data_IF_094373227972
#
_entry.id   IF_094373227972
#
_cell.length_a   1.000
_cell.length_b   1.000
_cell.length_c   1.000
_cell.angle_alpha   90.00
_cell.angle_beta   90.00
_cell.angle_gamma   90.00
#
_symmetry.space_group_name_H-M   'P 1'
#
loop_
_entity.id
_entity.type
_entity.pdbx_description
1 polymer ?
#
# COMPACT_ATOMS: atom_id res chain seq x y z
N UNK A 1 -22.52 26.75 -13.25
CA UNK A 1 -21.38 28.07 -13.68
C UNK A 1 -20.19 27.15 -14.00
N UNK A 2 -20.00 27.83 -15.01
CA UNK A 2 -18.32 27.31 -15.53
C UNK A 2 -17.25 27.52 -14.67
N UNK A 3 -16.77 26.45 -14.60
CA UNK A 3 -15.17 26.35 -13.78
C UNK A 3 -14.49 26.92 -14.59
N UNK A 4 -13.75 28.04 -14.51
CA UNK A 4 -12.59 29.10 -15.57
C UNK A 4 -11.56 27.65 -14.75
N UNK A 5 -11.42 26.78 -15.60
CA UNK A 5 -9.66 26.13 -15.40
C UNK A 5 -8.55 27.06 -15.13
N UNK A 6 -8.01 27.07 -14.63
CA UNK A 6 -6.55 28.16 -14.22
C UNK A 6 -6.06 27.57 -15.25
N UNK A 7 -5.03 28.28 -15.62
CA UNK A 7 -3.52 27.92 -16.54
C UNK A 7 -2.36 26.58 -15.59
N UNK A 8 -2.31 25.74 -16.33
CA UNK A 8 -1.45 25.06 -15.53
C UNK A 8 -0.20 25.55 -15.03
N UNK A 9 -0.35 26.13 -13.70
CA UNK A 9 1.23 26.35 -13.36
C UNK A 9 2.48 25.35 -14.31
N UNK A 10 3.72 26.34 -14.36
CA UNK A 10 5.25 25.51 -14.33
C UNK A 10 5.48 24.58 -13.28
N UNK A 11 6.01 23.15 -14.07
CA UNK A 11 6.40 22.03 -13.03
C UNK A 11 7.40 22.73 -11.95
N UNK A 12 7.39 22.82 -10.38
CA UNK A 12 7.76 23.30 -9.86
C UNK A 12 9.61 22.80 -9.84
N UNK A 13 10.53 23.34 -9.80
CA UNK A 13 11.80 23.07 -9.95
C UNK A 13 12.23 22.82 -8.27
N UNK A 14 13.21 21.36 -9.05
CA UNK A 14 14.09 21.49 -7.63
C UNK A 14 14.43 22.39 -7.02
N UNK A 15 15.12 22.24 -5.38
CA UNK A 15 16.15 22.82 -4.93
C UNK A 15 17.74 23.26 -6.05
N UNK A 16 18.41 24.48 -5.41
CA UNK A 16 19.08 24.83 -6.18
C UNK A 16 20.23 23.71 -5.67
N UNK A 17 20.96 23.52 -6.44
CA UNK A 17 22.37 22.44 -6.32
C UNK A 17 21.70 20.85 -6.75
N UNK A 18 20.55 20.54 -6.61
CA UNK A 18 19.77 19.38 -6.88
C UNK A 18 20.64 18.63 -7.98
N UNK A 19 21.17 17.45 -8.05
CA UNK A 19 21.98 16.92 -9.34
C UNK A 19 20.96 16.38 -10.58
N UNK A 20 21.41 16.46 -11.78
CA UNK A 20 20.35 16.37 -12.78
C UNK A 20 20.43 14.56 -12.63
N UNK A 21 18.55 14.44 -13.55
CA UNK A 21 18.03 13.09 -13.19
C UNK A 21 19.65 11.83 -13.25
N UNK A 22 20.37 11.74 -14.34
CA UNK A 22 20.89 10.84 -14.81
C UNK A 22 22.01 10.43 -13.48
N UNK A 23 22.58 12.01 -12.83
CA UNK A 23 23.47 11.61 -11.83
C UNK A 23 22.57 11.25 -10.65
N UNK A 24 21.19 11.49 -10.34
CA UNK A 24 21.05 10.94 -9.05
C UNK A 24 20.66 9.45 -9.50
N UNK A 25 19.84 8.94 -11.16
CA UNK A 25 20.23 7.31 -11.27
C UNK A 25 20.90 6.68 -11.51
N UNK A 26 22.27 7.77 -11.28
CA UNK A 26 23.39 6.68 -11.06
C UNK A 26 23.68 6.08 -9.77
N UNK A 27 23.44 7.59 -8.83
CA UNK A 27 24.06 7.46 -7.08
C UNK A 27 22.70 6.17 -6.83
N UNK A 28 21.49 5.93 -7.30
CA UNK A 28 20.48 5.16 -6.92
C UNK A 28 20.84 3.66 -7.47
N UNK A 29 21.70 3.34 -8.78
CA UNK A 29 22.10 2.34 -9.24
C UNK A 29 23.89 1.88 -7.97
N UNK A 30 24.47 2.87 -7.59
CA UNK A 30 24.99 2.47 -6.62
C UNK A 30 24.29 2.01 -5.65
N UNK A 31 23.38 2.37 -4.89
CA UNK A 31 23.09 1.55 -3.37
C UNK A 31 22.09 0.76 -3.56
N UNK A 32 21.49 0.65 -5.02
CA UNK A 32 20.75 -0.86 -5.52
C UNK A 32 21.93 -1.86 -5.75
N UNK A 33 23.04 -1.06 -6.01
CA UNK A 33 23.81 -2.62 -7.36
C UNK A 33 23.79 -4.11 -6.40
N UNK A 34 23.45 -4.30 -4.99
CA UNK A 34 23.50 -5.45 -4.27
C UNK A 34 22.16 -6.37 -4.94
N UNK A 35 21.58 -5.52 -4.40
CA UNK A 35 19.88 -5.76 -4.50
C UNK A 35 19.62 -6.60 -6.19
N UNK A 36 19.81 -5.67 -7.36
CA UNK A 36 20.09 -5.65 -8.52
C UNK A 36 20.80 -7.11 -9.06
N UNK A 37 22.06 -7.37 -8.64
CA UNK A 37 22.69 -8.64 -8.64
C UNK A 37 22.22 -9.85 -8.56
N UNK A 38 21.67 -9.97 -6.74
CA UNK A 38 20.70 -10.88 -6.29
C UNK A 38 19.42 -10.88 -7.15
N UNK A 39 19.07 -10.26 -7.64
CA UNK A 39 17.61 -10.09 -8.60
C UNK A 39 18.02 -10.42 -9.69
N UNK A 40 18.88 -10.64 -10.30
CA UNK A 40 19.42 -10.86 -11.97
C UNK A 40 20.27 -12.77 -11.12
N UNK A 41 20.58 -12.70 -10.42
CA UNK A 41 21.00 -14.21 -10.06
C UNK A 41 19.22 -14.58 -10.21
N UNK A 42 18.24 -14.37 -9.35
CA UNK A 42 17.02 -15.06 -8.84
C UNK A 42 16.57 -15.47 -10.73
N UNK A 43 16.37 -14.23 -11.38
CA UNK A 43 15.69 -14.27 -12.89
C UNK A 43 16.42 -15.40 -13.89
N UNK A 44 18.28 -15.89 -13.38
CA UNK A 44 18.58 -16.82 -14.07
C UNK A 44 18.76 -18.20 -13.40
N UNK A 45 18.13 -18.51 -11.75
CA UNK A 45 18.48 -19.67 -11.16
C UNK A 45 16.92 -19.69 -10.91
N UNK A 46 16.06 -19.61 -10.07
CA UNK A 46 14.75 -19.03 -10.22
C UNK A 46 13.43 -19.49 -11.26
N UNK A 47 14.05 -18.75 -12.37
CA UNK A 47 13.07 -19.03 -13.53
C UNK A 47 12.15 -20.31 -14.00
N UNK A 48 10.48 -20.57 -14.44
CA UNK A 48 10.39 -21.16 -14.58
C UNK A 48 11.42 -22.35 -15.37
N UNK A 49 11.68 -23.48 -15.15
CA UNK A 49 11.84 -25.06 -15.45
C UNK A 49 13.32 -25.32 -15.67
N UNK A 50 13.98 -24.22 -14.51
CA UNK A 50 15.42 -24.88 -14.40
C UNK A 50 15.94 -24.95 -12.75
N UNK A 51 14.89 -25.11 -11.59
CA UNK A 51 15.36 -25.57 -10.58
C UNK A 51 13.60 -25.56 -9.86
N UNK A 52 13.97 -27.07 -8.91
CA UNK A 52 12.77 -26.96 -7.58
C UNK A 52 13.12 -26.46 -6.15
N UNK A 53 12.89 -25.57 -6.46
CA UNK A 53 12.82 -23.84 -4.93
C UNK A 53 11.66 -24.90 -4.18
N UNK A 54 12.03 -25.74 -2.71
CA UNK A 54 10.91 -25.67 -1.94
C UNK A 54 9.92 -24.87 -0.83
N UNK A 55 8.58 -24.50 -1.45
CA UNK A 55 8.02 -23.45 -0.78
C UNK A 55 7.99 -22.88 0.73
N UNK A 56 8.38 -21.85 0.65
CA UNK A 56 8.42 -21.20 1.97
C UNK A 56 7.66 -19.57 1.34
N UNK A 57 6.19 -20.11 1.48
CA UNK A 57 5.38 -18.99 0.46
C UNK A 57 5.05 -17.75 1.24
N UNK A 58 6.27 -16.64 1.99
CA UNK A 58 6.28 -15.68 2.13
C UNK A 58 7.28 -14.48 1.12
N UNK A 59 7.36 -14.78 0.34
CA UNK A 59 8.00 -13.64 -0.33
C UNK A 59 9.60 -13.55 -0.20
N UNK A 60 9.75 -14.47 0.86
CA UNK A 60 11.21 -14.19 1.20
C UNK A 60 12.57 -15.56 1.13
N UNK A 61 13.62 -15.49 1.07
CA UNK A 61 14.36 -16.56 0.44
C UNK A 61 14.68 -17.56 1.55
N UNK A 62 13.91 -18.70 1.00
CA UNK A 62 14.27 -20.39 1.87
C UNK A 62 15.77 -19.98 2.16
N UNK A 63 16.26 -20.74 3.25
CA UNK A 63 17.71 -20.95 3.63
C UNK A 63 18.49 -21.64 2.94
N UNK A 64 18.18 -22.10 2.21
CA UNK A 64 18.75 -23.55 0.97
C UNK A 64 19.16 -22.66 0.15
N UNK A 65 17.86 -21.87 -0.61
CA UNK A 65 17.87 -20.94 -1.22
C UNK A 65 19.51 -19.64 -1.24
N UNK A 66 18.80 -19.18 -0.02
CA UNK A 66 20.11 -17.91 0.16
C UNK A 66 21.37 -18.62 0.41
N UNK A 67 21.39 -19.86 0.89
CA UNK A 67 22.83 -20.65 1.09
C UNK A 67 23.48 -20.48 -0.41
N UNK A 68 22.86 -20.95 -1.67
CA UNK A 68 23.53 -21.28 -2.74
C UNK A 68 23.38 -19.72 -3.31
N UNK A 69 22.55 -19.19 -3.30
CA UNK A 69 22.99 -17.40 -4.03
C UNK A 69 24.11 -16.63 -3.13
N UNK A 70 24.36 -17.28 -2.10
CA UNK A 70 25.73 -17.29 -1.52
C UNK A 70 26.85 -17.41 -1.51
N UNK A 71 26.78 -18.90 -2.17
CA UNK A 71 28.04 -19.52 -2.79
C UNK A 71 28.20 -18.69 -4.35
N UNK A 72 27.32 -19.18 -5.03
CA UNK A 72 27.32 -17.93 -6.58
C UNK A 72 27.68 -17.25 -6.83
N UNK A 73 26.90 -15.89 -5.45
CA UNK A 73 27.36 -14.49 -5.77
C UNK A 73 28.70 -14.14 -4.87
N UNK A 74 29.47 -14.83 -4.45
CA UNK A 74 30.36 -14.72 -3.48
C UNK A 74 30.36 -13.35 -2.23
N UNK A 75 28.91 -13.88 -1.56
CA UNK A 75 28.86 -13.23 -0.59
C UNK A 75 27.58 -14.46 0.66
N UNK A 76 27.42 -13.49 1.63
CA UNK A 76 27.14 -14.30 2.99
C UNK A 76 26.06 -14.36 2.70
N UNK A 77 25.04 -15.09 3.43
CA UNK A 77 23.58 -15.53 3.42
C UNK A 77 22.63 -14.44 4.09
N UNK A 78 23.59 -14.01 4.76
CA UNK A 78 23.09 -12.70 5.74
C UNK A 78 22.82 -11.52 4.37
N UNK A 79 23.98 -11.34 3.96
CA UNK A 79 23.78 -10.27 2.83
C UNK A 79 22.75 -10.68 1.58
N UNK A 80 22.62 -11.88 1.25
CA UNK A 80 21.84 -12.01 0.32
C UNK A 80 20.46 -12.11 0.76
N UNK A 81 20.31 -12.14 1.64
CA UNK A 81 18.22 -12.09 2.29
C UNK A 81 18.11 -10.55 2.37
N UNK A 82 19.18 -9.90 2.98
CA UNK A 82 18.96 -8.25 3.05
C UNK A 82 18.94 -7.52 1.51
N UNK A 83 19.66 -7.88 0.76
CA UNK A 83 19.75 -7.68 -0.71
C UNK A 83 18.67 -7.92 -1.59
N UNK A 84 17.82 -9.12 -1.47
CA UNK A 84 16.72 -9.86 -1.29
C UNK A 84 15.40 -8.70 -0.95
N UNK A 85 15.21 -9.00 -0.13
CA UNK A 85 14.28 -7.86 1.01
C UNK A 85 14.28 -6.71 0.03
N UNK A 86 15.71 -5.53 -0.07
CA UNK A 86 15.95 -4.42 -0.96
C UNK A 86 15.32 -4.72 -2.52
N UNK A 87 15.83 -5.73 -2.68
CA UNK A 87 15.28 -5.78 -4.26
C UNK A 87 13.75 -6.03 -4.31
N UNK A 88 13.41 -6.88 -3.22
CA UNK A 88 11.49 -6.93 -3.46
C UNK A 88 11.03 -5.56 -3.10
N UNK A 89 11.35 -4.67 -1.74
CA UNK A 89 10.61 -3.24 -1.75
C UNK A 89 11.18 -2.23 -2.53
N UNK A 90 12.10 -2.55 -3.38
CA UNK A 90 12.64 -1.60 -4.39
C UNK A 90 11.71 -2.18 -6.08
N UNK A 91 11.16 -3.29 -5.94
CA UNK A 91 10.07 -3.65 -7.08
C UNK A 91 11.19 -4.23 -8.28
N UNK A 92 12.21 -4.79 -8.06
CA UNK A 92 12.96 -5.69 -8.77
C UNK A 92 13.35 -6.61 -8.96
N UNK A 93 12.20 -7.31 -8.23
CA UNK A 93 11.86 -9.00 -8.66
C UNK A 93 10.37 -9.09 -7.83
N UNK A 94 9.69 -9.59 -8.50
CA UNK A 94 7.76 -9.74 -8.14
C UNK A 94 8.16 -11.33 -7.47
N UNK A 95 7.45 -11.69 -6.41
CA UNK A 95 7.90 -13.26 -5.89
C UNK A 95 6.43 -13.80 -5.80
N UNK A 96 6.46 -14.69 -6.29
CA UNK A 96 4.89 -15.67 -6.88
C UNK A 96 4.80 -16.80 -6.79
N UNK A 97 4.26 -17.00 -5.48
CA UNK A 97 4.36 -18.10 -4.45
C UNK A 97 5.80 -18.69 -4.22
N UNK A 98 6.00 -19.38 -5.23
CA UNK A 98 7.79 -19.99 -4.55
C UNK A 98 8.37 -19.74 -5.89
N UNK A 99 8.00 -19.18 -6.98
CA UNK A 99 8.48 -18.03 -7.94
C UNK A 99 8.87 -17.33 -7.73
N UNK A 100 10.76 -16.72 -9.03
CA UNK A 100 11.14 -15.28 -8.63
C UNK A 100 10.69 -14.88 -9.83
N UNK A 101 10.30 -13.84 -10.04
CA UNK A 101 10.45 -12.98 -11.55
C UNK A 101 10.72 -11.67 -11.58
N UNK A 102 12.01 -11.51 -12.62
CA UNK A 102 12.44 -10.23 -12.56
C UNK A 102 11.42 -9.34 -12.75
N UNK A 103 11.08 -8.05 -11.77
CA UNK A 103 10.17 -7.10 -11.68
C UNK A 103 10.22 -6.36 -12.65
N UNK A 104 9.30 -5.30 -13.49
CA UNK A 104 9.45 -4.50 -14.49
C UNK A 104 10.87 -3.18 -14.62
N UNK A 105 10.96 -2.70 -13.20
CA UNK A 105 12.03 -1.83 -13.21
C UNK A 105 13.52 -2.84 -13.27
N UNK A 106 13.81 -3.86 -12.71
CA UNK A 106 14.97 -4.58 -13.30
C UNK A 106 14.87 -5.50 -15.01
N UNK A 107 13.76 -4.96 -15.67
CA UNK A 107 13.87 -4.98 -16.85
C UNK A 107 13.74 -3.57 -17.72
N UNK A 108 14.14 -2.94 -16.85
CA UNK A 108 14.09 -1.19 -17.38
C UNK A 108 15.65 -1.02 -16.93
N UNK A 109 16.05 -1.36 -16.54
CA UNK A 109 17.12 -1.07 -15.49
C UNK A 109 18.45 -0.12 -16.22
N UNK A 110 19.31 -0.56 -17.33
CA UNK A 110 19.89 -0.61 -18.11
C UNK A 110 19.81 0.92 -18.87
N UNK A 111 18.48 0.87 -19.09
CA UNK A 111 17.70 2.11 -20.12
C UNK A 111 16.97 3.17 -19.98
N UNK A 112 16.30 3.14 -18.67
CA UNK A 112 15.15 3.68 -18.05
C UNK A 112 15.47 4.65 -16.65
N UNK A 113 16.05 5.40 -16.32
CA UNK A 113 16.31 6.37 -15.37
C UNK A 113 15.56 6.68 -14.47
N UNK A 114 14.55 6.94 -14.67
CA UNK A 114 12.97 7.18 -13.99
C UNK A 114 12.49 5.32 -13.23
N UNK A 115 12.83 4.69 -13.94
CA UNK A 115 12.45 3.15 -13.25
C UNK A 115 13.93 3.08 -11.89
N UNK A 116 14.83 3.63 -12.44
CA UNK A 116 15.65 3.27 -11.08
C UNK A 116 15.12 4.16 -9.65
N UNK A 117 15.37 5.60 -10.18
CA UNK A 117 14.72 6.79 -9.33
C UNK A 117 13.28 6.15 -8.62
N UNK A 118 12.47 5.97 -9.21
CA UNK A 118 11.41 4.84 -8.83
C UNK A 118 11.28 4.02 -8.11
N UNK A 119 12.38 3.05 -8.25
CA UNK A 119 12.45 2.33 -7.05
C UNK A 119 13.44 2.40 -5.84
N UNK A 120 14.35 3.27 -6.04
CA UNK A 120 14.69 3.47 -5.19
C UNK A 120 13.82 4.49 -4.18
N UNK A 121 13.27 5.47 -4.72
CA UNK A 121 12.18 5.75 -3.71
C UNK A 121 11.41 5.29 -3.19
N UNK A 122 10.78 3.73 -3.73
CA UNK A 122 9.54 2.58 -3.52
C UNK A 122 10.65 2.21 -2.12
N UNK A 123 12.10 1.86 -2.06
CA UNK A 123 12.74 1.62 -0.68
C UNK A 123 13.08 2.66 0.46
N UNK A 124 13.16 4.03 -0.22
CA UNK A 124 13.11 4.98 0.62
C UNK A 124 11.98 4.67 1.61
N UNK A 125 11.04 4.75 1.17
CA UNK A 125 9.28 4.65 1.72
C UNK A 125 9.32 3.36 2.68
N UNK A 126 10.06 2.68 2.22
CA UNK A 126 9.93 1.81 3.01
C UNK A 126 11.43 1.13 4.07
N UNK A 127 12.18 2.03 4.56
CA UNK A 127 13.22 2.09 5.06
C UNK A 127 13.36 0.91 6.38
N UNK A 128 11.84 1.49 7.04
CA UNK A 128 11.89 0.70 8.14
C UNK A 128 11.65 -0.77 8.56
N UNK A 129 11.20 -1.10 6.67
CA UNK A 129 10.87 -2.75 6.62
C UNK A 129 12.30 -3.08 5.93
N UNK A 130 13.09 -2.15 5.50
CA UNK A 130 14.51 -2.51 4.80
C UNK A 130 15.75 -2.94 6.11
N UNK A 131 15.26 -2.07 7.37
CA UNK A 131 16.03 -1.95 8.60
C UNK A 131 15.29 -2.39 9.88
N UNK A 132 14.49 -3.67 9.93
CA UNK A 132 13.65 -3.77 10.66
C UNK A 132 14.35 -3.11 12.26
N UNK A 133 13.78 -2.85 13.16
CA UNK A 133 14.25 -2.29 14.31
C UNK A 133 14.33 -3.53 15.00
N UNK A 134 15.44 -3.68 15.93
CA UNK A 134 16.10 -5.02 16.90
C UNK A 134 14.37 -4.93 17.83
N UNK A 135 14.34 -6.55 18.51
CA UNK A 135 13.59 -6.72 19.41
C UNK A 135 13.39 -6.54 20.71
N UNK A 136 14.40 -5.67 21.30
CA UNK A 136 14.63 -5.05 22.55
C UNK A 136 13.67 -3.25 22.53
N UNK A 137 13.73 -2.98 20.92
CA UNK A 137 12.73 -2.22 20.58
C UNK A 137 11.14 -2.04 21.01
N UNK A 138 10.38 -1.57 21.70
CA UNK A 138 9.23 -1.67 21.64
C UNK A 138 8.18 -1.60 20.10
N UNK A 139 7.60 -2.16 19.67
CA UNK A 139 6.77 -1.60 18.45
C UNK A 139 5.88 -0.62 18.37
N UNK A 140 5.05 -0.12 19.54
CA UNK A 140 4.14 1.12 19.49
C UNK A 140 5.11 2.20 19.07
N UNK A 141 6.59 2.10 20.01
CA UNK A 141 7.35 3.40 20.14
C UNK A 141 8.07 3.43 19.15
N UNK A 142 8.33 2.12 17.95
CA UNK A 142 9.00 2.37 16.67
C UNK A 142 8.12 3.14 15.35
N UNK A 143 6.78 2.63 15.76
CA UNK A 143 5.43 2.88 14.85
C UNK A 143 5.40 4.20 15.24
N UNK A 144 5.50 4.89 16.79
CA UNK A 144 5.31 6.32 16.69
C UNK A 144 6.41 7.56 15.86
N UNK A 145 7.88 6.24 15.87
CA UNK A 145 9.22 7.10 15.33
C UNK A 145 9.43 7.50 13.64
N UNK A 146 8.57 6.19 13.27
CA UNK A 146 8.28 5.90 11.84
C UNK A 146 7.50 6.69 11.57
N UNK A 147 6.56 7.33 12.24
CA UNK A 147 5.72 8.41 11.88
C UNK A 147 5.73 9.47 12.05
N UNK A 148 6.84 9.99 12.85
CA UNK A 148 7.42 10.83 12.79
C UNK A 148 8.51 11.75 11.57
N UNK A 149 9.10 10.33 11.39
CA UNK A 149 10.41 10.74 10.44
C UNK A 149 10.46 11.68 9.55
N UNK A 150 8.70 11.94 8.79
CA UNK A 150 8.46 12.77 7.48
C UNK A 150 8.69 14.52 7.94
N UNK A 151 8.60 14.66 8.69
CA UNK A 151 8.77 16.14 9.40
C UNK A 151 10.51 16.43 10.01
N UNK A 152 11.14 15.12 10.71
CA UNK A 152 12.55 15.44 10.55
C UNK A 152 13.28 15.22 8.92
N UNK A 153 13.13 14.46 8.11
CA UNK A 153 13.39 15.00 6.80
C UNK A 153 13.27 16.15 6.29
N UNK A 154 11.66 16.68 6.31
CA UNK A 154 11.54 17.84 5.88
C UNK A 154 12.24 18.96 6.96
N UNK A 155 12.74 18.53 8.19
CA UNK A 155 13.58 19.76 8.66
C UNK A 155 15.17 19.34 8.28
N UNK A 156 15.50 18.24 8.16
CA UNK A 156 17.12 18.24 7.38
C UNK A 156 17.23 18.82 5.97
N UNK A 157 16.01 18.89 5.27
CA UNK A 157 15.72 19.66 3.87
C UNK A 157 15.92 20.75 3.59
N UNK A 158 14.98 21.24 5.09
CA UNK A 158 15.46 22.82 5.08
C UNK A 158 16.59 23.60 5.52
N UNK A 159 17.29 22.26 6.72
CA UNK A 159 18.63 23.10 6.84
C UNK A 159 19.61 23.39 5.87
N UNK A 160 19.77 22.37 5.14
CA UNK A 160 20.69 22.32 3.95
C UNK A 160 22.09 21.89 4.27
N UNK A 161 22.23 21.41 5.34
CA UNK A 161 23.54 20.96 6.15
C UNK A 161 23.84 20.10 7.12
N UNK A 162 24.61 19.63 7.66
CA UNK A 162 24.98 18.43 8.84
C UNK A 162 24.10 19.37 10.16
N UNK A 163 22.86 18.57 10.66
CA UNK A 163 22.20 18.33 11.80
C UNK A 163 22.67 17.86 12.99
N UNK A 164 22.90 18.44 14.29
CA UNK A 164 22.93 17.75 15.69
C UNK A 164 22.24 16.42 15.75
N UNK A 165 22.27 15.54 16.18
CA UNK A 165 21.42 14.57 16.86
C UNK A 165 20.67 14.81 17.54
N UNK A 166 21.65 16.21 18.95
CA UNK A 166 20.63 16.48 19.61
C UNK A 166 19.48 16.99 19.69
N UNK A 167 19.34 18.22 18.47
CA UNK A 167 18.52 18.99 17.81
C UNK A 167 17.59 17.83 17.01
N UNK A 168 17.90 16.73 16.15
CA UNK A 168 16.83 16.15 16.06
C UNK A 168 15.88 15.33 16.98
N UNK A 169 16.57 15.00 18.05
CA UNK A 169 15.79 14.19 19.03
C UNK A 169 14.93 15.20 20.29
N UNK A 170 15.25 16.75 20.18
CA UNK A 170 14.45 17.71 20.51
C UNK A 170 12.84 17.49 19.29
N UNK A 171 13.51 17.90 18.08
CA UNK A 171 11.95 17.54 17.12
C UNK A 171 11.78 15.94 17.16
N UNK A 172 12.19 15.14 17.37
CA UNK A 172 11.13 14.10 17.57
C UNK A 172 10.54 13.25 18.53
N UNK A 173 11.32 14.27 19.34
CA UNK A 173 10.04 14.63 20.89
C UNK A 173 9.00 15.02 21.23
N UNK A 174 9.40 16.38 20.37
CA UNK A 174 8.46 17.34 20.44
C UNK A 174 6.99 16.42 19.35
N UNK A 175 7.79 16.00 18.12
CA UNK A 175 6.34 14.90 17.64
C UNK A 175 6.16 14.07 18.04
N UNK A 176 6.55 12.63 18.62
CA UNK A 176 6.34 11.88 19.40
C UNK A 176 5.12 12.60 20.17
N UNK A 177 5.00 13.52 20.92
CA UNK A 177 3.95 14.06 21.94
C UNK A 177 2.77 14.98 21.21
N UNK A 178 3.32 15.23 20.43
CA UNK A 178 2.17 15.87 18.91
C UNK A 178 1.02 14.57 19.18
N UNK A 179 1.83 13.57 18.08
CA UNK A 179 1.40 12.21 17.20
C UNK A 179 0.36 11.57 18.72
N UNK A 180 1.06 11.64 19.98
CA UNK A 180 0.09 10.64 21.43
C UNK A 180 -1.02 11.83 21.61
N UNK A 181 -1.05 13.24 21.41
CA UNK A 181 -2.00 14.37 21.63
C UNK A 181 -3.18 14.63 20.55
N UNK A 182 -2.88 13.97 19.44
CA UNK A 182 -3.83 14.10 18.17
C UNK A 182 -4.42 12.90 18.27
N UNK A 183 -3.99 11.57 18.53
CA UNK A 183 -4.76 10.15 18.79
C UNK A 183 -5.83 10.07 19.99
N UNK A 184 -5.56 10.99 20.81
CA UNK A 184 -6.09 11.03 22.17
C UNK A 184 -7.75 11.39 21.17
N UNK A 185 -8.46 10.61 21.34
CA UNK A 185 -9.92 10.70 20.87
C UNK A 185 -10.47 10.55 22.33
N UNK A 186 -11.17 12.22 23.05
CA UNK A 186 -11.74 11.84 24.12
C UNK A 186 -13.07 10.64 24.01
N UNK A 187 -12.96 9.53 24.88
CA UNK A 187 -14.07 8.65 24.85
C UNK A 187 -15.16 9.50 25.47
N UNK A 188 -16.41 9.18 24.96
CA UNK A 188 -17.79 9.84 25.64
C UNK A 188 -18.50 7.89 26.95
N UNK A 189 -17.47 8.40 27.98
CA UNK A 189 -17.67 7.41 28.97
C UNK A 189 -16.78 7.10 29.95
N UNK A 190 -17.13 6.90 31.55
CA UNK A 190 -16.25 7.04 32.92
C UNK A 190 -14.97 5.63 32.07
N UNK A 191 -13.88 5.36 32.61
CA UNK A 191 -12.99 4.84 31.78
C UNK A 191 -12.36 4.64 33.45
N UNK A 192 -12.08 3.67 33.85
CA UNK A 192 -10.45 3.24 34.55
C UNK A 192 -8.90 4.29 34.19
N UNK A 193 -8.29 5.30 34.92
CA UNK A 193 -7.32 5.38 34.39
C UNK A 193 -6.23 5.21 33.32
N UNK A 194 -6.35 5.72 32.56
CA UNK A 194 -5.01 4.74 31.44
C UNK A 194 -4.32 4.77 31.73
N UNK A 195 -3.52 3.98 32.02
CA UNK A 195 -2.01 3.59 32.53
C UNK A 195 -1.07 4.19 31.14
N UNK A 196 -0.06 5.16 31.89
CA UNK A 196 0.96 6.12 31.10
C UNK A 196 1.87 5.20 30.19
N UNK A 197 1.88 4.46 29.23
CA UNK A 197 2.65 3.61 28.57
C UNK A 197 3.83 4.54 29.07
N UNK A 198 5.29 4.00 30.20
CA UNK A 198 6.25 4.28 30.15
C UNK A 198 6.68 4.43 28.93
N UNK A 199 6.90 6.06 28.70
CA UNK A 199 7.67 6.22 27.01
C UNK A 199 8.83 5.46 26.83
N UNK A 200 9.19 4.74 25.95
CA UNK A 200 10.22 4.37 25.47
C UNK A 200 11.40 5.47 25.20
N UNK A 201 12.61 5.21 25.79
CA UNK A 201 13.85 5.86 25.28
C UNK A 201 13.98 6.31 24.03
N UNK A 202 13.76 7.58 23.49
CA UNK A 202 14.02 7.91 21.91
C UNK A 202 14.93 7.98 21.84
N UNK A 203 16.49 8.31 22.46
CA UNK A 203 17.67 8.14 21.82
C UNK A 203 17.98 6.67 21.33
N UNK A 204 17.92 5.85 21.53
CA UNK A 204 18.06 4.74 20.35
C UNK A 204 17.27 4.48 19.67
N UNK A 205 15.79 4.97 19.22
CA UNK A 205 14.75 4.85 18.43
C UNK A 205 15.75 5.81 17.34
N UNK A 206 15.68 6.62 17.48
CA UNK A 206 16.55 7.93 16.78
C UNK A 206 17.73 7.52 16.39
N UNK A 207 18.59 6.67 16.85
CA UNK A 207 19.75 6.07 16.19
C UNK A 207 19.46 4.84 15.40
N UNK A 208 18.27 4.19 15.68
CA UNK A 208 18.09 3.05 15.15
C UNK A 208 17.42 3.90 13.14
N UNK A 209 16.51 4.79 13.57
CA UNK A 209 16.00 5.78 12.43
C UNK A 209 16.75 6.24 11.57
N UNK A 210 17.67 6.71 12.17
CA UNK A 210 19.53 7.95 11.55
C UNK A 210 19.85 6.63 10.86
N UNK A 211 20.61 5.25 11.40
CA UNK A 211 21.08 4.34 10.91
C UNK A 211 20.29 3.55 9.98
N UNK A 212 18.79 3.17 9.62
CA UNK A 212 17.78 2.98 8.77
C UNK A 212 17.79 3.63 7.29
N UNK A 213 17.98 5.12 7.90
CA UNK A 213 17.96 5.94 6.49
C UNK A 213 19.32 6.07 5.84
N UNK A 214 20.31 5.80 6.88
CA UNK A 214 21.81 5.91 6.34
C UNK A 214 21.90 4.66 4.98
N UNK A 215 21.13 3.49 5.81
CA UNK A 215 21.49 1.80 4.76
C UNK A 215 20.60 2.04 3.30
N UNK A 216 19.92 2.64 3.13
CA UNK A 216 18.91 2.93 2.18
C UNK A 216 19.71 4.10 1.10
N UNK A 217 20.52 4.83 1.79
CA UNK A 217 21.38 5.99 1.11
C UNK A 217 20.58 7.31 1.35
N UNK A 218 19.70 7.59 1.76
CA UNK A 218 18.83 8.77 2.13
C UNK A 218 19.77 10.12 2.65
N UNK A 219 20.28 9.53 3.82
CA UNK A 219 21.15 10.58 4.53
C UNK A 219 22.57 10.04 4.94
N UNK A 220 23.52 10.67 5.27
CA UNK A 220 24.88 10.34 6.15
C UNK A 220 24.53 10.62 7.36
N UNK A 221 25.20 9.93 8.33
CA UNK A 221 25.33 10.05 9.77
C UNK A 221 26.51 9.22 10.31
N UNK A 222 27.50 10.19 11.01
CA UNK A 222 28.09 10.07 11.06
C UNK A 222 29.02 11.59 12.14
N UNK A 223 29.69 11.02 13.36
CA UNK A 223 30.51 11.99 13.95
C UNK A 223 29.00 12.95 15.09
N UNK A 224 28.03 12.61 15.19
CA UNK A 224 26.66 12.91 15.61
C UNK A 224 25.80 13.72 15.18
N UNK A 225 26.51 13.38 13.58
CA UNK A 225 25.33 14.69 12.55
C UNK A 225 24.75 13.59 11.68
N UNK A 226 23.87 13.68 11.35
CA UNK A 226 22.71 13.60 9.90
C UNK A 226 22.46 14.36 8.79
N UNK A 227 23.02 14.23 7.85
CA UNK A 227 22.86 15.14 6.31
C UNK A 227 22.39 14.58 5.15
N UNK A 228 21.30 14.83 5.02
CA UNK A 228 20.56 14.20 3.48
C UNK A 228 21.70 14.27 2.31
N UNK A 229 22.00 12.89 1.98
CA UNK A 229 22.65 13.12 0.60
C UNK A 229 21.92 13.48 -0.68
N UNK A 230 22.29 14.17 -2.00
CA UNK A 230 21.56 14.56 -3.09
C UNK A 230 20.28 13.55 -3.45
N UNK A 231 20.46 12.59 -3.10
CA UNK A 231 19.78 11.23 -3.76
C UNK A 231 18.34 11.66 -2.58
N UNK A 232 18.37 11.78 -1.60
CA UNK A 232 18.39 11.54 -0.59
C UNK A 232 16.88 13.25 -0.71
N UNK A 233 17.94 14.09 -0.75
CA UNK A 233 17.41 15.63 -0.42
C UNK A 233 16.58 15.92 -1.86
N UNK A 234 16.77 15.37 -2.99
CA UNK A 234 15.27 15.10 -3.86
C UNK A 234 14.64 14.11 -3.76
N UNK A 235 14.46 13.64 -3.13
CA UNK A 235 13.55 12.67 -2.84
C UNK A 235 12.29 13.21 -1.79
N UNK A 236 12.79 13.66 -0.49
CA UNK A 236 12.17 14.25 0.04
C UNK A 236 11.73 15.46 -0.40
N UNK A 237 12.35 16.49 -1.16
CA UNK A 237 11.87 17.69 -1.85
C UNK A 237 10.44 17.33 -3.17
N UNK A 238 10.43 15.63 -3.84
CA UNK A 238 9.70 15.30 -4.56
C UNK A 238 8.69 14.60 -3.96
N UNK A 239 8.25 14.51 -2.48
CA UNK A 239 7.19 14.30 -1.65
C UNK A 239 6.91 15.36 -1.19
N UNK A 240 7.26 17.06 -0.55
CA UNK A 240 7.03 17.91 -0.24
C UNK A 240 6.60 18.31 -1.48
N UNK A 241 6.60 18.58 -2.97
CA UNK A 241 5.83 19.01 -4.11
C UNK A 241 4.55 18.20 -4.13
N UNK A 242 4.40 16.86 -4.16
CA UNK A 242 3.41 16.16 -4.04
C UNK A 242 2.74 16.36 -3.26
N UNK A 243 3.12 16.83 -1.83
CA UNK A 243 2.36 17.23 -0.88
C UNK A 243 1.69 18.53 -1.14
N UNK A 244 2.55 19.74 -1.94
CA UNK A 244 1.80 20.88 -2.18
C UNK A 244 0.72 20.89 -3.33
N UNK A 245 1.13 19.77 -4.10
CA UNK A 245 0.12 19.84 -5.00
C UNK A 245 -1.30 19.22 -4.56
N UNK A 246 -1.21 18.44 -3.73
CA UNK A 246 -2.37 17.98 -3.09
C UNK A 246 -2.97 18.63 -2.08
N UNK A 247 -2.23 19.32 -1.15
CA UNK A 247 -2.99 19.80 -0.57
C UNK A 247 -3.18 21.62 -1.04
N UNK A 248 -3.71 21.33 -2.83
CA UNK A 248 -4.30 22.26 -4.23
C UNK A 248 -5.11 21.62 -4.43
N UNK A 249 -5.30 20.26 -4.05
CA UNK A 249 -6.42 19.68 -5.24
C UNK A 249 -7.51 20.07 -4.70
N UNK A 250 -8.51 20.62 -5.61
CA UNK A 250 -10.04 20.65 -5.46
C UNK A 250 -10.79 20.13 -4.20
N UNK A 251 -10.07 18.73 -3.81
CA UNK A 251 -10.75 17.70 -2.60
C UNK A 251 -10.36 18.18 -0.94
N UNK A 252 -8.88 18.29 -1.33
CA UNK A 252 -8.26 18.62 0.10
C UNK A 252 -8.10 17.29 0.72
N UNK A 253 -7.64 16.76 0.22
CA UNK A 253 -7.79 15.17 1.54
C UNK A 253 -6.85 15.04 1.72
N UNK A 254 -5.49 15.37 1.84
CA UNK A 254 -4.37 14.94 1.84
C UNK A 254 -3.80 14.76 3.68
N UNK A 255 -4.93 15.39 4.36
CA UNK A 255 -4.83 15.86 5.72
C UNK A 255 -6.27 14.86 6.55
N UNK A 256 -6.81 13.79 5.20
CA UNK A 256 -8.17 13.13 5.70
C UNK A 256 -7.40 11.84 6.33
N UNK A 257 -8.33 11.15 7.23
CA UNK A 257 -7.72 9.51 7.11
C UNK A 257 -8.55 9.07 6.28
N UNK A 258 -7.84 7.74 5.90
CA UNK A 258 -8.21 6.50 5.04
C UNK A 258 -9.14 6.51 4.23
N UNK A 259 -10.19 6.54 4.94
CA UNK A 259 -11.90 6.91 5.09
C UNK A 259 -12.30 7.60 4.01
N UNK A 260 -12.13 8.75 4.92
CA UNK A 260 -12.35 9.98 4.11
C UNK A 260 -12.00 10.31 2.86
N UNK A 261 -10.76 9.95 3.15
CA UNK A 261 -9.87 10.39 1.47
C UNK A 261 -10.64 9.20 0.44
N UNK A 262 -10.68 8.20 0.28
CA UNK A 262 -11.70 7.25 -0.28
C UNK A 262 -13.18 7.34 -0.81
N UNK A 263 -13.43 8.12 0.49
CA UNK A 263 -15.10 8.62 0.07
C UNK A 263 -15.07 10.05 -1.09
N UNK A 264 -13.76 10.98 -0.30
CA UNK A 264 -13.41 12.04 -1.33
C UNK A 264 -13.52 11.57 -2.88
N UNK A 265 -12.30 10.26 -3.11
CA UNK A 265 -11.99 9.90 -4.68
C UNK A 265 -13.38 9.11 -5.19
N UNK A 266 -14.81 8.72 -4.61
CA UNK A 266 -15.56 8.07 -4.68
C UNK A 266 -16.20 8.00 -6.47
N UNK A 267 -16.29 9.89 -6.22
CA UNK A 267 -16.72 10.37 -7.85
C UNK A 267 -15.75 10.72 -8.72
N UNK A 268 -14.42 10.74 -8.52
CA UNK A 268 -13.53 10.60 -9.46
C UNK A 268 -13.25 10.03 -10.43
N UNK A 269 -12.62 9.76 -12.03
CA UNK A 269 -12.32 9.41 -12.53
C UNK A 269 -11.05 8.48 -11.78
N UNK A 270 -10.84 7.26 -12.24
CA UNK A 270 -9.59 6.50 -12.15
C UNK A 270 -8.27 7.39 -11.74
N UNK A 271 -8.29 7.65 -12.70
CA UNK A 271 -6.50 8.28 -12.95
C UNK A 271 -6.37 9.73 -12.25
N UNK A 272 -7.59 10.17 -11.89
CA UNK A 272 -7.90 11.35 -10.56
C UNK A 272 -7.85 10.67 -9.50
N UNK A 273 -8.36 10.03 -8.79
CA UNK A 273 -8.46 9.25 -7.72
C UNK A 273 -6.81 8.44 -7.77
N UNK A 274 -6.08 8.27 -8.46
CA UNK A 274 -4.72 7.54 -8.29
C UNK A 274 -4.07 8.45 -8.24
N UNK A 275 -4.00 9.68 -8.71
CA UNK A 275 -3.54 11.09 -8.32
C UNK A 275 -3.56 11.44 -6.64
N UNK A 276 -4.81 11.61 -6.16
CA UNK A 276 -5.11 11.80 -4.99
C UNK A 276 -4.66 10.33 -3.88
N UNK A 277 -4.80 8.69 -4.31
CA UNK A 277 -4.20 8.04 -3.28
C UNK A 277 -2.53 8.50 -3.40
N UNK A 278 -1.79 9.10 -4.28
CA UNK A 278 -0.30 9.33 -4.17
C UNK A 278 0.08 10.32 -3.65
N UNK A 279 -0.91 11.22 -3.49
CA UNK A 279 -1.08 12.61 -2.98
C UNK A 279 -0.98 12.51 -1.44
N UNK A 280 -2.22 11.29 -1.03
CA UNK A 280 -2.46 10.81 0.34
C UNK A 280 -1.03 10.40 1.12
N UNK A 281 -0.51 9.38 0.09
CA UNK A 281 0.66 8.35 0.56
C UNK A 281 1.79 9.25 0.52
N UNK A 282 1.86 10.34 -0.16
CA UNK A 282 3.42 11.06 -0.14
C UNK A 282 3.65 11.80 1.22
N UNK A 283 2.46 11.93 1.86
CA UNK A 283 2.40 12.59 3.31
C UNK A 283 2.79 12.15 4.57
N UNK A 284 2.45 10.53 4.41
CA UNK A 284 2.72 9.92 5.75
C UNK A 284 3.46 8.50 5.16
N UNK A 285 4.00 7.92 6.25
CA UNK A 285 4.90 6.77 6.16
C UNK A 285 3.64 5.61 5.79
N UNK A 286 4.45 4.61 4.99
CA UNK A 286 3.92 3.39 4.31
C UNK A 286 3.08 2.50 5.03
N UNK A 287 3.92 1.95 6.62
CA UNK A 287 2.95 1.21 7.60
C UNK A 287 1.53 1.28 8.12
N UNK A 288 1.48 2.61 8.58
CA UNK A 288 0.63 3.48 8.47
C UNK A 288 -0.27 3.27 7.57
N UNK A 289 0.02 4.15 6.38
CA UNK A 289 -1.27 4.10 5.29
C UNK A 289 -1.84 2.74 4.69
N UNK A 290 -0.83 1.76 5.18
CA UNK A 290 -1.38 0.43 4.59
C UNK A 290 -2.78 -0.05 5.83
N UNK A 291 -2.24 -0.39 7.04
CA UNK A 291 -2.74 -0.24 8.58
C UNK A 291 -4.31 0.63 8.39
N UNK A 292 -4.57 2.18 7.86
CA UNK A 292 -5.60 3.00 7.80
C UNK A 292 -6.29 2.11 6.47
N UNK A 293 -5.73 1.89 5.25
CA UNK A 293 -6.46 1.32 3.73
C UNK A 293 -7.29 0.16 4.20
N UNK A 294 -6.69 -0.72 5.48
CA UNK A 294 -6.98 -1.81 5.58
C UNK A 294 -8.13 -2.08 6.44
N UNK A 295 -7.78 -0.86 7.61
CA UNK A 295 -8.52 -0.55 8.48
C UNK A 295 -10.37 0.18 7.99
N UNK A 296 -10.13 0.89 7.07
CA UNK A 296 -11.03 1.59 6.10
C UNK A 296 -11.93 0.18 5.28
N UNK A 297 -11.32 -0.72 4.58
CA UNK A 297 -11.40 -1.45 3.86
C UNK A 297 -12.27 -2.69 4.79
N UNK A 298 -12.37 -2.98 5.93
CA UNK A 298 -13.35 -3.60 7.02
C UNK A 298 -14.29 -3.06 7.27
N UNK A 299 -14.35 -1.39 7.25
CA UNK A 299 -15.68 -0.84 7.16
C UNK A 299 -16.85 -1.57 6.88
N UNK A 300 -18.03 -1.13 6.64
CA UNK A 300 -19.27 -1.63 6.18
C UNK A 300 -19.29 -0.92 4.71
N UNK A 301 -18.77 0.29 4.06
CA UNK A 301 -18.91 0.40 2.94
C UNK A 301 -18.14 -0.44 2.25
N UNK A 302 -18.62 -0.97 1.00
CA UNK A 302 -18.44 -1.89 -0.31
C UNK A 302 -17.62 -1.38 -1.04
N UNK A 303 -17.86 0.23 -1.47
CA UNK A 303 -16.96 1.11 -2.43
C UNK A 303 -15.92 0.79 -1.83
N UNK A 304 -15.77 1.62 -0.43
CA UNK A 304 -14.83 2.42 0.20
C UNK A 304 -13.14 0.68 0.00
N UNK A 305 -14.52 -0.61 0.40
CA UNK A 305 -13.48 -1.38 0.33
C UNK A 305 -12.96 -1.85 -0.91
N UNK A 306 -13.54 -1.88 -1.85
CA UNK A 306 -13.15 -1.87 -3.34
C UNK A 306 -11.99 -0.88 -3.84
N UNK A 307 -12.20 0.80 -2.96
CA UNK A 307 -11.17 1.95 -3.48
C UNK A 307 -9.79 1.58 -2.82
N UNK A 308 -10.27 1.08 -1.25
CA UNK A 308 -8.76 0.95 -0.14
C UNK A 308 -8.11 -0.18 -0.73
N UNK A 309 -8.82 -1.55 -1.46
CA UNK A 309 -7.54 -1.98 -2.97
C UNK A 309 -6.83 -1.66 -3.97
N UNK A 310 -7.93 -0.73 -4.18
CA UNK A 310 -7.08 0.21 -5.66
C UNK A 310 -5.77 1.09 -4.80
N UNK A 311 -6.33 1.87 -3.80
CA UNK A 311 -4.87 2.19 -3.04
C UNK A 311 -3.67 1.36 -2.75
N UNK A 312 -3.89 0.51 -2.46
CA UNK A 312 -3.24 -0.54 -1.83
C UNK A 312 -2.52 -1.11 -2.80
N UNK A 313 -2.54 -1.29 -4.22
CA UNK A 313 -2.15 -1.19 -5.74
C UNK A 313 -1.08 0.18 -5.81
N UNK A 314 -1.24 1.07 -5.57
CA UNK A 314 -0.46 2.04 -5.70
C UNK A 314 0.75 2.10 -4.17
N UNK A 315 0.69 1.58 -2.99
CA UNK A 315 1.39 0.90 -2.21
C UNK A 315 2.34 0.01 -3.01
N UNK A 316 1.72 -1.06 -3.50
CA UNK A 316 2.83 -2.14 -3.72
C UNK A 316 3.33 -3.00 -3.06
N UNK A 317 4.66 -3.47 -2.88
CA UNK A 317 5.27 -4.46 -2.41
C UNK A 317 5.83 -4.25 -0.41
N UNK A 318 5.13 -3.08 -0.29
CA UNK A 318 5.24 -2.58 1.24
C UNK A 318 3.99 -3.58 1.92
N UNK A 319 3.05 -3.22 0.75
CA UNK A 319 1.05 -3.53 1.84
C UNK A 319 1.30 -5.14 1.37
N UNK A 320 1.79 -6.05 1.05
CA UNK A 320 1.48 -7.39 0.72
C UNK A 320 1.94 -8.07 1.93
N UNK A 321 2.90 -7.78 2.49
CA UNK A 321 2.56 -8.89 4.22
C UNK A 321 1.25 -8.46 4.80
N UNK A 322 0.60 -7.13 4.91
CA UNK A 322 -0.59 -6.87 5.66
C UNK A 322 -1.57 -7.60 4.85
N UNK A 323 -1.73 -7.64 3.56
CA UNK A 323 -2.43 -8.20 2.77
C UNK A 323 -2.45 -9.34 2.84
N UNK A 324 -1.60 -10.09 2.66
CA UNK A 324 -1.35 -11.46 2.88
C UNK A 324 -1.99 -12.08 4.35
N UNK A 325 -2.02 -10.84 5.34
CA UNK A 325 -2.14 -11.63 6.68
C UNK A 325 -4.06 -11.11 6.78
N UNK A 326 -4.57 -10.61 5.80
CA UNK A 326 -5.99 -10.29 5.88
C UNK A 326 -6.72 -11.57 4.81
N UNK A 327 -6.22 -12.06 3.63
CA UNK A 327 -6.84 -12.66 3.19
C UNK A 327 -7.53 -14.12 4.02
N UNK A 328 -7.75 -14.60 4.82
CA UNK A 328 -8.45 -15.37 5.66
C UNK A 328 -9.65 -14.46 6.29
N UNK A 329 -9.71 -13.19 6.15
CA UNK A 329 -10.97 -12.39 6.48
C UNK A 329 -11.90 -12.46 5.47
N UNK A 330 -13.31 -12.73 5.98
CA UNK A 330 -14.31 -13.16 4.77
C UNK A 330 -14.39 -12.03 4.13
N UNK A 331 -14.55 -10.70 4.18
CA UNK A 331 -14.91 -9.45 3.62
C UNK A 331 -13.50 -8.71 3.32
N UNK A 332 -12.83 -9.36 3.04
CA UNK A 332 -11.26 -8.89 2.62
C UNK A 332 -10.88 -9.97 1.89
N UNK A 333 -11.31 -11.35 1.80
CA UNK A 333 -10.61 -12.33 1.38
C UNK A 333 -10.42 -12.32 -0.29
N UNK A 334 -12.01 -11.81 -0.96
CA UNK A 334 -11.96 -11.85 -2.35
C UNK A 334 -10.80 -10.85 -2.98
N UNK A 335 -10.99 -9.38 -2.75
CA UNK A 335 -10.13 -8.22 -2.80
C UNK A 335 -8.60 -8.81 -2.31
N UNK A 336 -8.15 -8.73 -1.67
CA UNK A 336 -6.99 -9.90 -0.91
C UNK A 336 -6.41 -10.59 -2.07
N UNK A 337 -6.96 -11.79 -2.51
CA UNK A 337 -6.64 -12.91 -3.62
C UNK A 337 -6.77 -11.98 -5.16
N UNK A 338 -7.45 -11.42 -5.73
CA UNK A 338 -7.07 -10.65 -6.77
C UNK A 338 -6.14 -9.36 -6.47
N UNK A 339 -5.54 -8.77 -5.01
CA UNK A 339 -4.85 -8.03 -5.28
C UNK A 339 -3.37 -9.03 -5.06
N UNK A 340 -3.33 -10.04 -4.33
CA UNK A 340 -1.95 -10.93 -4.10
C UNK A 340 -2.09 -11.41 -5.92
N UNK A 341 -2.77 -11.74 -6.49
CA UNK A 341 -2.88 -12.15 -7.46
C UNK A 341 -1.93 -11.44 -8.72
N UNK A 342 -2.77 -10.34 -8.75
CA UNK A 342 -2.33 -9.21 -9.58
C UNK A 342 -0.59 -8.60 -8.93
N UNK A 343 -0.55 -8.51 -7.75
CA UNK A 343 0.75 -8.61 -7.16
C UNK A 343 2.18 -9.89 -7.39
N UNK A 344 1.33 -11.00 -7.36
CA UNK A 344 2.10 -11.80 -8.06
C UNK A 344 2.15 -12.42 -9.83
N UNK A 345 1.99 -11.29 -10.23
CA UNK A 345 2.03 -11.03 -11.49
C UNK A 345 0.94 -12.09 -12.58
N UNK A 346 -0.05 -12.44 -12.00
CA UNK A 346 -0.91 -13.01 -13.16
C UNK A 346 -1.07 -12.56 -13.83
N UNK A 347 -2.01 -12.80 -15.19
CA UNK A 347 -2.37 -11.98 -16.08
C UNK A 347 -3.31 -11.38 -15.86
N UNK A 348 -3.46 -10.01 -16.42
CA UNK A 348 -4.59 -9.28 -16.06
C UNK A 348 -6.04 -10.18 -16.53
N UNK A 349 -6.10 -10.63 -17.70
CA UNK A 349 -7.29 -11.77 -18.50
C UNK A 349 -7.33 -13.07 -17.48
N UNK A 350 -6.64 -13.73 -16.60
CA UNK A 350 -6.81 -14.96 -16.08
C UNK A 350 -6.73 -14.38 -14.60
N UNK A 351 -6.90 -12.93 -14.21
CA UNK A 351 -6.60 -12.64 -12.13
C UNK A 351 -7.74 -13.06 -11.69
N UNK A 352 -8.76 -13.12 -12.18
CA UNK A 352 -10.27 -13.42 -11.52
C UNK A 352 -10.44 -14.76 -11.53
N UNK A 353 -9.42 -16.20 -11.77
CA UNK A 353 -9.43 -17.16 -11.77
C UNK A 353 -8.85 -17.92 -10.65
N UNK A 354 -8.00 -16.77 -9.82
CA UNK A 354 -8.29 -17.40 -8.36
C UNK A 354 -9.25 -17.12 -7.77
N UNK A 355 -10.42 -16.64 -7.78
CA UNK A 355 -11.38 -17.02 -6.86
C UNK A 355 -12.26 -18.08 -7.33
N UNK A 356 -12.58 -18.79 -5.81
CA UNK A 356 -13.24 -19.58 -6.32
C UNK A 356 -14.77 -19.30 -6.59
N UNK A 357 -15.96 -20.20 -6.80
CA UNK A 357 -16.98 -19.77 -7.35
C UNK A 357 -17.80 -19.24 -6.24
N UNK A 358 -17.34 -19.51 -5.16
CA UNK A 358 -18.34 -18.63 -3.66
C UNK A 358 -17.51 -17.01 -3.66
N UNK A 359 -16.27 -16.94 -3.87
CA UNK A 359 -15.47 -15.82 -3.58
C UNK A 359 -15.88 -14.83 -5.35
N UNK A 360 -16.23 -15.31 -5.85
CA UNK A 360 -17.04 -14.58 -7.39
C UNK A 360 -17.92 -14.17 -6.90
N UNK A 361 -19.23 -15.54 -6.34
CA UNK A 361 -20.50 -14.70 -6.19
C UNK A 361 -20.12 -13.80 -4.94
N UNK A 362 -19.51 -13.74 -3.75
CA UNK A 362 -19.71 -13.05 -2.47
C UNK A 362 -19.24 -11.27 -3.48
N UNK A 363 -17.44 -11.55 -3.72
CA UNK A 363 -17.52 -10.12 -4.58
C UNK A 363 -18.53 -9.38 -5.25
N UNK A 364 -19.43 -10.34 -6.48
CA UNK A 364 -20.17 -9.95 -6.95
C UNK A 364 -21.17 -8.99 -6.04
N UNK A 365 -21.98 -9.68 -5.21
CA UNK A 365 -22.83 -9.14 -4.11
C UNK A 365 -22.17 -7.63 -3.45
N UNK A 366 -21.06 -7.74 -3.34
CA UNK A 366 -20.47 -6.57 -2.47
C UNK A 366 -20.17 -5.47 -3.46
N UNK A 367 -20.28 -5.35 -4.85
CA UNK A 367 -20.29 -4.53 -6.10
C UNK A 367 -21.18 -4.09 -6.19
N UNK A 368 -22.55 -5.04 -6.12
CA UNK A 368 -24.07 -4.63 -6.34
C UNK A 368 -24.29 -4.00 -4.69
N UNK A 369 -24.36 -3.84 -3.89
CA UNK A 369 -23.98 -3.01 -2.66
C UNK A 369 -23.02 -1.42 -2.94
N UNK A 370 -22.25 -1.60 -3.55
CA UNK A 370 -21.07 -0.30 -3.76
C UNK A 370 -22.77 0.27 -4.98
N UNK A 371 -22.92 0.03 -5.58
CA UNK A 371 -23.44 0.37 -6.65
C UNK A 371 -25.20 0.82 -6.28
N UNK A 372 -25.17 0.10 -5.54
CA UNK A 372 -27.01 0.54 -4.90
C UNK A 372 -26.48 1.38 -3.87
N UNK A 373 -25.49 1.65 -3.15
CA UNK A 373 -25.21 3.20 -2.24
C UNK A 373 -24.63 4.33 -2.77
N UNK A 374 -24.14 3.89 -4.05
CA UNK A 374 -23.01 5.17 -4.90
C UNK A 374 -23.66 5.49 -6.19
N UNK A 375 -24.04 4.66 -6.67
CA UNK A 375 -24.28 4.47 -8.02
C UNK A 375 -26.20 4.76 -8.26
N UNK A 376 -25.78 4.81 -9.64
CA UNK A 376 -27.46 4.98 -10.69
C UNK A 376 -28.01 3.61 -10.33
N UNK A 377 -29.30 3.74 -10.63
CA UNK A 377 -29.70 2.47 -10.40
C UNK A 377 -30.02 1.52 -11.65
N UNK A 378 -29.91 1.95 -12.75
CA UNK A 378 -29.65 1.36 -13.71
C UNK A 378 -28.35 0.89 -14.05
N UNK A 379 -27.02 1.37 -13.30
CA UNK A 379 -26.04 0.61 -13.29
C UNK A 379 -26.14 -0.89 -12.52
N UNK A 380 -27.14 -0.77 -10.90
CA UNK A 380 -27.16 -1.89 -10.30
C UNK A 380 -28.29 -2.93 -11.29
N UNK A 381 -29.10 -2.85 -12.33
CA UNK A 381 -30.10 -3.55 -12.98
C UNK A 381 -28.60 -4.22 -14.81
N UNK A 382 -27.70 -3.55 -14.79
CA UNK A 382 -26.50 -3.97 -15.51
C UNK A 382 -25.78 -4.67 -15.29
N UNK A 383 -25.53 -4.62 -13.54
CA UNK A 383 -24.34 -5.57 -13.28
C UNK A 383 -25.24 -6.82 -12.69
N UNK A 384 -26.74 -6.76 -12.77
CA UNK A 384 -27.78 -8.11 -12.61
C UNK A 384 -27.35 -8.73 -13.89
N UNK A 385 -27.17 -8.06 -15.48
CA UNK A 385 -27.15 -8.83 -16.45
C UNK A 385 -25.69 -9.44 -17.11
N UNK A 386 -24.97 -9.01 -16.14
CA UNK A 386 -23.58 -9.33 -15.77
C UNK A 386 -23.24 -10.29 -15.01
N UNK A 387 -24.31 -10.75 -14.51
CA UNK A 387 -24.05 -12.11 -13.75
C UNK A 387 -23.86 -13.53 -13.90
N UNK A 388 -22.96 -13.97 -13.37
CA UNK A 388 -22.20 -15.16 -13.53
C UNK A 388 -22.79 -16.34 -13.91
N UNK A 389 -23.83 -16.26 -13.89
CA UNK A 389 -24.98 -17.29 -13.81
C UNK A 389 -25.98 -17.04 -15.11
N UNK A 390 -26.27 -18.21 -16.12
CA UNK A 390 -26.80 -18.08 -17.14
C UNK A 390 -28.14 -17.87 -16.66
N UNK A 391 -28.77 -18.10 -15.78
CA UNK A 391 -30.49 -18.32 -15.27
C UNK A 391 -30.51 -17.15 -13.89
N UNK A 392 -31.47 -16.28 -13.77
CA UNK A 392 -31.65 -15.47 -12.49
C UNK A 392 -32.41 -16.11 -11.12
N UNK A 393 -32.86 -17.48 -11.53
CA UNK A 393 -33.67 -18.39 -10.19
C UNK A 393 -32.06 -19.02 -10.07
N UNK A 394 -31.15 -19.37 -11.19
CA UNK A 394 -30.00 -20.00 -10.23
C UNK A 394 -28.96 -18.86 -9.63
N UNK A 395 -28.94 -17.66 -10.13
CA UNK A 395 -28.26 -16.44 -9.60
C UNK A 395 -28.55 -16.01 -8.40
N UNK A 396 -29.62 -16.45 -7.89
CA UNK A 396 -30.73 -16.07 -6.43
C UNK A 396 -30.39 -16.76 -5.61
N UNK A 397 -30.74 -18.26 -5.97
CA UNK A 397 -29.98 -19.35 -5.14
C UNK A 397 -28.91 -19.24 -4.76
N UNK A 398 -27.81 -18.81 -5.77
CA UNK A 398 -26.28 -18.89 -5.15
C UNK A 398 -26.00 -17.60 -4.50
N UNK A 399 -26.66 -16.48 -5.06
CA UNK A 399 -26.42 -15.16 -3.77
C UNK A 399 -27.24 -15.57 -2.80
N UNK A 400 -27.67 -16.60 -2.48
CA UNK A 400 -28.70 -16.64 -0.76
C UNK A 400 -27.32 -17.46 -0.29
N UNK A 401 -26.59 -18.01 -0.84
CA UNK A 401 -25.97 -18.98 -0.04
C UNK A 401 -24.38 -18.66 0.28
N UNK A 402 -24.39 -17.34 -0.59
CA UNK A 402 -23.17 -16.88 -0.76
C UNK A 402 -22.14 -16.00 1.07
N UNK A 403 -23.24 -16.02 1.46
CA UNK A 403 -23.26 -15.64 3.08
C UNK A 403 -22.83 -14.18 3.55
N UNK A 404 -23.00 -13.41 1.83
CA UNK A 404 -22.68 -11.77 2.21
C UNK A 404 -23.53 -10.83 3.61
N UNK A 405 -23.12 -9.81 4.33
CA UNK A 405 -24.05 -9.21 5.19
C UNK A 405 -24.52 -8.63 4.45
N UNK A 406 -24.38 -8.30 3.14
CA UNK A 406 -25.75 -6.92 2.62
C UNK A 406 -26.55 -7.69 1.50
N UNK A 407 -26.73 -8.62 1.29
CA UNK A 407 -27.34 -9.48 0.66
C UNK A 407 -28.80 -9.42 0.46
N UNK A 408 -29.40 -8.94 1.64
CA UNK A 408 -30.77 -8.71 1.89
C UNK A 408 -31.10 -7.52 0.94
N UNK A 409 -30.42 -6.64 1.50
CA UNK A 409 -29.92 -4.88 1.06
C UNK A 409 -29.90 -5.03 -0.27
N UNK A 410 -29.29 -5.47 -1.29
CA UNK A 410 -28.82 -5.81 -2.88
C UNK A 410 -29.78 -6.22 -3.42
N UNK A 411 -30.53 -7.60 -2.23
CA UNK A 411 -31.86 -7.61 -3.49
C UNK A 411 -33.08 -6.83 -3.34
N UNK A 412 -33.21 -6.32 -2.30
CA UNK A 412 -34.55 -5.42 -2.15
C UNK A 412 -34.43 -3.67 -3.09
N UNK A 413 -32.69 -3.44 -3.28
CA UNK A 413 -32.44 -2.55 -4.34
C UNK A 413 -32.38 -2.99 -5.71
N UNK A 414 -31.87 -4.10 -5.99
CA UNK A 414 -32.19 -4.80 -7.35
C UNK A 414 -33.54 -5.10 -7.63
N UNK A 415 -34.55 -5.81 -6.86
CA UNK A 415 -36.32 -5.79 -7.16
C UNK A 415 -36.40 -4.27 -7.29
N UNK A 416 -36.19 -3.02 -6.33
CA UNK A 416 -36.75 -1.63 -6.59
C UNK A 416 -35.84 -1.04 -8.19
N UNK A 417 -34.94 -1.94 -8.28
CA UNK A 417 -34.65 -0.79 -9.58
C UNK A 417 -34.72 -1.72 -11.12
N UNK A 418 -35.50 -2.80 -10.72
CA UNK A 418 -35.43 -3.68 -12.10
C UNK A 418 -36.80 -3.54 -12.84
N UNK A 419 -36.90 -3.06 -14.42
CA UNK A 419 -37.72 -2.60 -14.89
C UNK A 419 -39.09 -3.59 -15.27
N UNK A 420 -38.33 -5.03 -15.35
CA UNK A 420 -39.39 -6.38 -15.30
C UNK A 420 -40.17 -6.80 -13.95
N UNK A 421 -41.74 -6.39 -14.11
CA UNK A 421 -42.01 -6.96 -12.73
C UNK A 421 -41.90 -7.80 -12.29
N UNK A 422 -42.49 -9.23 -13.59
CA UNK A 422 -41.78 -10.36 -12.78
C UNK A 422 -40.83 -10.90 -12.09
N UNK A 423 -39.85 -10.06 -12.27
CA UNK A 423 -38.32 -10.47 -11.82
C UNK A 423 -38.30 -9.64 -11.06
N UNK A 424 -38.91 -8.35 -10.44
CA UNK A 424 -38.92 -7.47 -9.44
C UNK A 424 -39.43 -8.44 -8.14
N UNK A 425 -40.41 -9.21 -8.60
CA UNK A 425 -41.20 -10.19 -7.58
C UNK A 425 -40.66 -11.10 -7.75
N UNK A 426 -39.57 -11.96 -8.07
CA UNK A 426 -39.15 -12.73 -8.11
C UNK A 426 -37.82 -13.08 -7.24
N UNK A 427 -36.91 -11.61 -7.01
CA UNK A 427 -36.04 -11.00 -6.33
C UNK A 427 -36.24 -10.25 -4.92
N UNK A 428 -37.52 -9.94 -4.63
CA UNK A 428 -38.47 -9.61 -3.23
C UNK A 428 -38.69 -11.07 -2.86
N UNK A 429 -38.70 -11.92 -3.15
CA UNK A 429 -39.17 -13.28 -2.52
C UNK A 429 -38.16 -13.66 -2.10
N UNK A 430 -36.45 -13.57 -2.98
CA UNK A 430 -35.49 -13.87 -2.78
C UNK A 430 -34.98 -13.73 -1.44
N UNK A 431 -34.91 -12.33 -1.65
CA UNK A 431 -34.97 -11.09 -0.27
C UNK A 431 -35.95 -11.26 1.44
N UNK A 432 -37.10 -11.63 0.88
CA UNK A 432 -37.74 -12.47 2.23
C UNK A 432 -37.00 -14.02 2.72
N UNK A 433 -36.37 -14.54 1.69
CA UNK A 433 -36.02 -15.88 2.02
C UNK A 433 -34.96 -16.17 3.20
N UNK A 434 -34.18 -15.16 2.24
CA UNK A 434 -32.69 -14.59 3.01
C UNK A 434 -32.93 -14.11 4.63
N UNK A 435 -34.06 -12.94 4.74
CA UNK A 435 -34.37 -12.68 5.94
C UNK A 435 -34.83 -13.51 6.75
N UNK A 436 -35.79 -14.36 6.25
CA UNK A 436 -36.54 -15.42 7.22
C UNK A 436 -35.58 -16.83 7.59
N UNK A 437 -34.29 -16.93 7.18
CA UNK A 437 -33.67 -17.66 7.32
C UNK A 437 -33.79 -19.64 6.33
N UNK A 438 -35.22 -19.15 5.57
CA UNK A 438 -35.53 -20.37 4.42
C UNK A 438 -34.06 -20.40 3.32
N UNK A 439 -34.64 -21.77 3.28
CA UNK A 439 -33.42 -22.56 2.49
C UNK A 439 -34.13 -22.51 1.09
#
# INVERSE_FOLDING_TARGET
MATQARPPRPAPRPPEGTPPAAELARMARRGLAGAVRVARWADAALSPGRGHGTPDGRGALSVATAERAAADLDLTPRQVRADWDTARLAGLVEVHGDTARPGWRLRAWDRDDTAVLRGWVALFDAWSLAHPAEGSLEAPAVAEVVEAMPQVLSFLQLSAGPVPVPQLLDLLGQRVEELRTERCEIPYGPQPEPAVPASAPLPPLLDWALRGLAAVGALTYADGQATLTPLGSWAVWVKLEQICVAAQSPAGNIEQAAEDMLRGCARLRPNAARAEYRAWLAARPVGSAVTELIAAARGEDALLRGLAFEALRVVGAPAEPVVRSVADEASLRPYALLWLAEYEGADPEDVHLVLTREETTWLWVDTAAAVADHGEAQLLVRHLESAVQPTVPALLDEVRKAGHPRTVQVLVALAAAHPDPALAKAVRRAAFQVHTGGV
#
